data_IF_223788094492
#
_entry.id   IF_223788094492
#
_cell.length_a   1.000
_cell.length_b   1.000
_cell.length_c   1.000
_cell.angle_alpha   90.00
_cell.angle_beta   90.00
_cell.angle_gamma   90.00
#
_symmetry.space_group_name_H-M   'P 1'
#
loop_
_entity.id
_entity.type
_entity.pdbx_description
1 polymer ?
#
# COMPACT_ATOMS: atom_id res chain seq x y z
N UNK A 1 1.39 -2.00 24.90
CA UNK A 1 2.38 -2.57 23.84
C UNK A 1 2.63 -2.27 22.14
N UNK A 2 1.66 -3.23 21.32
CA UNK A 2 1.68 -2.70 20.02
C UNK A 2 2.40 -1.40 19.60
N UNK A 3 1.26 -0.64 19.88
CA UNK A 3 2.10 1.19 19.87
C UNK A 3 2.91 1.86 20.02
N UNK A 4 3.38 1.41 21.42
CA UNK A 4 4.81 1.65 21.84
C UNK A 4 5.84 0.99 21.08
N UNK A 5 6.01 -0.71 20.30
CA UNK A 5 6.47 -1.07 19.52
C UNK A 5 7.01 -1.04 18.13
N UNK A 6 5.44 -0.68 17.62
CA UNK A 6 5.69 -0.42 16.40
C UNK A 6 5.08 0.77 15.83
N UNK A 7 4.75 1.83 16.85
CA UNK A 7 4.91 2.84 16.54
C UNK A 7 3.14 3.12 16.60
N UNK A 8 2.95 4.45 15.82
CA UNK A 8 1.52 5.11 15.78
C UNK A 8 1.38 5.94 14.79
N UNK A 9 0.31 6.02 14.16
CA UNK A 9 0.21 7.33 13.31
C UNK A 9 -1.06 8.31 13.82
N UNK A 10 -0.36 9.18 14.18
CA UNK A 10 -0.33 10.67 14.78
C UNK A 10 -0.21 11.72 13.58
N UNK A 11 -1.60 11.79 12.69
CA UNK A 11 -1.55 13.03 11.60
C UNK A 11 -2.82 13.48 12.48
N UNK A 12 -2.15 15.03 11.90
CA UNK A 12 -2.92 16.21 12.32
C UNK A 12 -2.97 16.98 10.73
N UNK A 13 -4.51 17.00 10.43
CA UNK A 13 -4.23 17.72 9.17
C UNK A 13 -4.72 19.20 9.46
N UNK A 14 -3.72 20.30 9.25
CA UNK A 14 -4.09 21.88 9.11
C UNK A 14 -4.44 22.75 7.24
N UNK A 15 -6.05 22.31 7.13
CA UNK A 15 -6.40 23.85 6.77
C UNK A 15 -8.16 23.33 6.11
N UNK A 16 -8.45 24.38 6.22
CA UNK A 16 -9.78 24.43 5.46
C UNK A 16 -10.20 23.35 3.96
N UNK A 17 -10.56 22.38 4.11
CA UNK A 17 -10.85 21.05 2.84
C UNK A 17 -12.13 21.68 2.50
N UNK A 18 -12.46 21.29 1.12
CA UNK A 18 -13.82 21.34 0.34
C UNK A 18 -14.81 20.63 0.92
N UNK A 19 -15.93 21.92 1.41
CA UNK A 19 -16.58 20.75 2.46
C UNK A 19 -17.90 19.97 1.60
N UNK A 20 -18.31 20.65 0.50
CA UNK A 20 -19.10 19.70 -0.61
C UNK A 20 -18.49 18.89 -1.21
N UNK A 21 -19.34 18.06 -1.69
CA UNK A 21 -19.09 16.37 -2.26
C UNK A 21 -18.95 17.30 -3.76
N UNK A 22 -17.64 17.68 -4.27
CA UNK A 22 -17.25 17.60 -5.28
C UNK A 22 -17.12 16.67 -6.29
N UNK A 23 -16.78 15.28 -5.98
CA UNK A 23 -17.07 13.77 -6.65
C UNK A 23 -18.43 13.59 -7.46
N UNK A 24 -19.42 14.06 -6.61
CA UNK A 24 -21.05 14.06 -7.06
C UNK A 24 -21.60 14.54 -8.88
N UNK A 25 -20.64 15.33 -8.74
CA UNK A 25 -20.64 15.86 -10.52
C UNK A 25 -20.28 14.49 -11.36
N UNK A 26 -19.14 13.48 -11.05
CA UNK A 26 -18.64 12.63 -11.63
C UNK A 26 -19.34 11.48 -11.91
N UNK A 27 -19.78 10.24 -13.07
CA UNK A 27 -20.81 9.26 -12.83
C UNK A 27 -19.80 8.45 -11.70
N UNK A 28 -18.72 7.82 -12.43
CA UNK A 28 -17.47 7.04 -11.02
C UNK A 28 -16.51 8.20 -10.38
N UNK A 29 -16.79 9.41 -9.94
CA UNK A 29 -16.00 9.80 -8.82
C UNK A 29 -14.58 9.88 -9.90
N UNK A 30 -14.39 9.93 -10.99
CA UNK A 30 -12.88 10.59 -11.72
C UNK A 30 -12.82 12.13 -11.80
N UNK A 31 -13.07 12.77 -10.90
CA UNK A 31 -12.54 14.10 -11.19
C UNK A 31 -11.74 14.37 -11.71
N UNK A 32 -11.23 15.00 -13.07
CA UNK A 32 -9.88 15.65 -13.64
C UNK A 32 -9.11 16.48 -13.40
N UNK A 33 -7.89 16.55 -12.92
CA UNK A 33 -6.95 16.93 -12.28
C UNK A 33 -7.25 18.94 -12.41
N UNK A 34 -7.87 19.24 -13.54
CA UNK A 34 -8.27 20.53 -13.46
C UNK A 34 -9.40 21.17 -12.82
N UNK A 35 -10.28 19.98 -12.77
CA UNK A 35 -11.68 20.68 -11.81
C UNK A 35 -11.52 20.18 -10.25
N UNK A 36 -10.28 19.90 -9.76
CA UNK A 36 -10.20 19.39 -8.40
C UNK A 36 -9.87 20.83 -7.57
N UNK A 37 -11.25 21.08 -6.82
CA UNK A 37 -11.00 22.03 -5.98
C UNK A 37 -9.36 22.62 -5.42
N UNK A 38 -9.34 23.82 -5.33
CA UNK A 38 -7.70 24.16 -4.95
C UNK A 38 -7.42 24.12 -3.68
N UNK A 39 -8.10 23.72 -3.03
CA UNK A 39 -7.94 23.61 -1.42
C UNK A 39 -8.37 22.12 -1.21
N UNK A 40 -8.57 21.29 -1.97
CA UNK A 40 -8.29 19.80 -1.95
C UNK A 40 -7.31 19.48 -1.57
N UNK A 41 -7.13 18.45 -0.81
CA UNK A 41 -5.62 17.89 -0.18
C UNK A 41 -5.22 16.84 -1.00
N UNK A 42 -5.68 16.48 -2.24
CA UNK A 42 -5.10 16.36 -3.62
C UNK A 42 -4.19 17.06 -4.68
N UNK A 43 -4.25 18.38 -4.01
CA UNK A 43 -3.61 19.63 -4.84
C UNK A 43 -2.70 20.46 -3.62
N UNK A 44 -2.56 20.20 -2.67
CA UNK A 44 -1.91 20.58 -1.57
C UNK A 44 -0.66 19.55 -1.23
N UNK A 45 0.24 20.00 -1.94
CA UNK A 45 1.64 19.38 -1.85
C UNK A 45 2.37 19.61 -0.61
N UNK A 46 1.82 20.11 0.13
CA UNK A 46 2.90 19.83 1.65
C UNK A 46 2.33 18.82 2.34
N UNK A 47 0.45 18.69 2.35
CA UNK A 47 -0.21 17.38 2.51
C UNK A 47 0.57 16.02 1.99
N UNK A 48 0.63 16.33 0.77
CA UNK A 48 0.71 14.95 -0.19
C UNK A 48 2.15 14.34 -0.24
N UNK A 49 3.05 15.55 0.46
CA UNK A 49 4.43 15.10 0.59
C UNK A 49 4.77 14.44 1.79
N UNK A 50 4.25 15.02 2.89
CA UNK A 50 3.93 14.43 4.02
C UNK A 50 3.33 12.62 4.07
N UNK A 51 2.14 12.52 3.98
CA UNK A 51 1.37 11.52 3.29
C UNK A 51 1.94 10.85 3.27
N UNK A 52 2.48 11.07 1.77
CA UNK A 52 3.31 9.63 0.45
C UNK A 52 4.39 8.90 2.24
N UNK A 53 5.16 10.56 2.76
CA UNK A 53 6.10 9.91 3.70
C UNK A 53 5.88 9.02 4.80
N UNK A 54 4.72 9.14 5.14
CA UNK A 54 3.92 8.68 6.46
C UNK A 54 3.65 7.26 6.10
N UNK A 55 3.13 7.47 5.17
CA UNK A 55 1.90 5.86 4.96
C UNK A 55 3.31 5.16 4.22
N UNK A 56 3.86 5.51 3.84
CA UNK A 56 5.18 4.56 3.37
C UNK A 56 5.95 3.79 4.29
N UNK A 57 6.12 4.45 5.93
CA UNK A 57 6.94 4.29 6.93
C UNK A 57 5.99 3.27 7.63
N UNK A 58 4.64 4.00 7.58
CA UNK A 58 3.29 2.97 8.18
C UNK A 58 3.39 1.47 7.64
N UNK A 59 3.39 1.38 6.22
CA UNK A 59 3.12 0.42 5.64
C UNK A 59 4.28 -0.72 6.14
N UNK A 60 5.49 -0.23 6.01
CA UNK A 60 6.90 -0.65 6.44
C UNK A 60 7.16 -0.89 7.78
N UNK A 61 6.63 -0.37 8.65
CA UNK A 61 6.61 -1.27 10.17
C UNK A 61 5.52 -1.55 10.53
N UNK A 62 4.23 -1.47 9.83
CA UNK A 62 3.30 -2.93 10.02
C UNK A 62 4.00 -4.28 9.16
N UNK A 63 4.94 -4.50 8.12
CA UNK A 63 5.19 -5.54 7.77
C UNK A 63 6.13 -6.00 8.56
N UNK A 64 6.99 -5.21 8.88
CA UNK A 64 8.06 -5.45 10.43
C UNK A 64 7.34 -6.10 11.11
N UNK A 65 6.23 -5.59 11.96
CA UNK A 65 5.23 -5.97 12.96
C UNK A 65 4.81 -7.04 12.50
N UNK A 66 4.16 -7.93 11.29
CA UNK A 66 3.77 -9.02 10.48
C UNK A 66 5.01 -10.02 10.84
N UNK A 67 5.89 -9.84 9.88
CA UNK A 67 7.46 -10.76 10.32
C UNK A 67 7.65 -10.97 11.71
N UNK A 68 7.87 -10.03 12.40
CA UNK A 68 7.89 -10.14 14.12
C UNK A 68 7.21 -11.20 14.44
N UNK A 69 5.48 -11.28 14.37
CA UNK A 69 4.56 -12.20 14.96
C UNK A 69 5.01 -13.93 14.15
N UNK A 70 5.54 -13.62 13.04
CA UNK A 70 5.82 -15.03 12.89
C UNK A 70 7.34 -15.52 12.70
N UNK A 71 8.14 -14.71 13.48
CA UNK A 71 9.35 -15.04 14.45
C UNK A 71 10.59 -14.34 13.38
N UNK A 72 9.83 -14.30 12.34
CA UNK A 72 11.03 -13.61 11.48
C UNK A 72 11.43 -11.99 11.79
N UNK A 73 11.66 -11.51 12.85
CA UNK A 73 11.59 -9.90 13.95
C UNK A 73 12.79 -9.79 13.35
N UNK A 74 13.19 -8.67 13.01
CA UNK A 74 14.61 -7.64 13.35
C UNK A 74 15.36 -8.68 14.21
N UNK A 75 16.89 -9.31 14.45
CA UNK A 75 17.12 -9.53 15.88
C UNK A 75 18.06 -8.48 15.96
N UNK A 76 18.00 -7.54 17.13
CA UNK A 76 19.00 -6.95 17.56
C UNK A 76 20.47 -6.67 17.40
N UNK A 77 20.63 -8.32 17.69
CA UNK A 77 22.09 -8.62 17.54
C UNK A 77 22.40 -9.08 15.83
N UNK A 78 21.30 -9.34 15.06
CA UNK A 78 21.71 -9.97 13.66
C UNK A 78 22.14 -8.72 12.79
N UNK A 79 23.49 -8.19 12.68
CA UNK A 79 24.28 -7.75 11.61
C UNK A 79 24.48 -8.65 10.21
N UNK A 80 23.10 -8.22 9.61
CA UNK A 80 23.09 -8.42 8.12
C UNK A 80 21.80 -9.54 7.58
N UNK A 81 20.45 -8.93 8.93
CA UNK A 81 19.45 -9.94 8.36
C UNK A 81 18.68 -8.91 7.21
N UNK A 82 18.54 -9.39 5.94
CA UNK A 82 17.93 -8.67 5.22
C UNK A 82 16.45 -8.64 4.88
N UNK A 83 15.54 -7.63 5.45
CA UNK A 83 14.03 -7.57 5.05
C UNK A 83 13.97 -8.53 3.47
N UNK A 84 14.58 -8.16 2.60
CA UNK A 84 14.31 -8.74 1.47
C UNK A 84 14.09 -11.04 2.14
N UNK A 85 15.11 -11.42 2.04
CA UNK A 85 15.52 -12.49 2.38
C UNK A 85 14.17 -12.99 3.55
N UNK A 86 13.38 -11.97 4.82
CA UNK A 86 12.83 -12.30 6.14
C UNK A 86 11.36 -12.45 4.70
N UNK A 87 11.22 -11.45 3.98
CA UNK A 87 9.75 -11.19 2.98
C UNK A 87 9.63 -12.01 2.38
N UNK A 88 10.44 -13.25 1.79
CA UNK A 88 10.09 -13.84 0.58
C UNK A 88 9.38 -14.89 0.67
N UNK A 89 8.83 -15.31 2.42
CA UNK A 89 7.52 -16.79 2.79
C UNK A 89 6.70 -15.62 2.21
N UNK A 90 6.30 -14.04 2.09
CA UNK A 90 5.06 -13.23 1.17
C UNK A 90 5.18 -12.89 0.10
N UNK A 91 6.09 -13.38 -0.50
CA UNK A 91 6.95 -12.96 -2.13
C UNK A 91 5.25 -13.85 -3.15
N UNK A 92 4.58 -12.60 -3.47
CA UNK A 92 3.95 -12.92 -4.52
C UNK A 92 4.46 -13.13 -5.98
N UNK A 93 4.04 -14.50 -6.44
CA UNK A 93 4.57 -14.75 -7.52
C UNK A 93 3.34 -13.79 -8.74
N UNK A 94 4.23 -13.97 -10.06
CA UNK A 94 3.87 -13.24 -11.20
C UNK A 94 3.68 -14.57 -12.32
N UNK A 95 2.63 -14.62 -12.82
CA UNK A 95 2.21 -15.39 -13.60
C UNK A 95 2.25 -14.37 -14.95
N UNK A 96 2.82 -14.92 -16.31
CA UNK A 96 2.17 -14.31 -17.69
C UNK A 96 0.69 -14.71 -17.70
N UNK A 97 0.18 -14.03 -18.43
CA UNK A 97 -1.63 -14.55 -19.14
C UNK A 97 -1.26 -16.05 -19.25
N UNK A 98 -0.32 -16.41 -20.59
CA UNK A 98 -0.62 -17.49 -20.98
C UNK A 98 0.01 -18.96 -20.33
N UNK A 99 0.54 -18.60 -18.80
CA UNK A 99 1.13 -19.80 -18.06
C UNK A 99 0.32 -19.64 -16.78
N UNK A 100 -1.07 -19.25 -16.83
CA UNK A 100 -2.31 -19.58 -16.40
C UNK A 100 -2.59 -20.58 -15.94
N UNK A 101 -2.75 -21.57 -17.00
CA UNK A 101 -2.78 -22.77 -16.72
C UNK A 101 -1.36 -23.78 -15.57
N UNK A 102 -1.02 -23.19 -15.35
CA UNK A 102 0.09 -23.47 -14.27
C UNK A 102 0.49 -23.28 -13.11
N UNK A 103 -0.74 -21.81 -12.74
CA UNK A 103 -0.34 -21.49 -11.78
C UNK A 103 -1.17 -22.31 -10.52
N UNK A 104 -1.88 -22.93 -11.05
CA UNK A 104 -2.48 -23.85 -10.04
C UNK A 104 -2.00 -25.39 -9.47
N UNK A 105 -1.04 -25.62 -10.74
CA UNK A 105 -0.64 -26.96 -10.50
C UNK A 105 0.78 -27.11 -10.29
N UNK A 106 1.60 -25.67 -10.23
CA UNK A 106 3.30 -25.84 -9.68
C UNK A 106 3.17 -25.74 -8.28
N UNK A 107 3.58 -27.25 -7.60
CA UNK A 107 3.97 -27.41 -6.32
C UNK A 107 4.95 -26.94 -5.97
N UNK A 108 5.88 -25.95 -6.64
CA UNK A 108 6.81 -24.74 -6.54
C UNK A 108 5.79 -23.58 -5.87
N UNK A 109 4.58 -23.35 -6.06
CA UNK A 109 4.54 -22.05 -5.79
C UNK A 109 4.09 -22.13 -4.07
N UNK A 110 5.29 -21.41 -3.71
CA UNK A 110 5.62 -21.38 -2.39
C UNK A 110 4.16 -20.94 -1.27
N UNK A 111 4.26 -20.98 -0.29
CA UNK A 111 2.76 -20.96 0.84
C UNK A 111 2.37 -19.29 0.30
N UNK A 112 3.24 -18.46 -0.84
CA UNK A 112 2.80 -17.11 -1.19
C UNK A 112 1.26 -17.47 -2.16
N UNK A 113 1.03 -16.04 -2.29
CA UNK A 113 -0.36 -15.80 -3.34
C UNK A 113 0.59 -15.93 -4.69
N UNK A 114 -0.26 -15.98 -5.69
CA UNK A 114 -0.10 -15.70 -7.12
C UNK A 114 -1.19 -14.10 -7.72
N UNK A 115 -0.35 -13.54 -8.94
CA UNK A 115 -1.52 -12.73 -9.63
C UNK A 115 -0.69 -12.67 -10.98
N UNK A 116 -1.36 -12.24 -11.88
CA UNK A 116 -0.67 -11.38 -13.22
C UNK A 116 -0.10 -10.12 -12.73
N UNK A 117 0.46 -9.68 -13.76
CA UNK A 117 1.02 -8.07 -14.16
C UNK A 117 -0.39 -7.06 -14.46
N UNK A 118 -1.05 -8.18 -15.41
CA UNK A 118 -2.77 -6.78 -15.56
C UNK A 118 -3.73 -7.31 -14.15
N UNK A 119 -3.81 -8.09 -13.74
CA UNK A 119 -4.24 -8.05 -12.70
C UNK A 119 -4.00 -7.15 -11.37
N UNK A 120 -2.61 -7.22 -11.43
CA UNK A 120 -1.89 -6.06 -10.30
C UNK A 120 -2.21 -5.18 -10.63
N UNK A 121 -1.80 -4.16 -12.35
CA UNK A 121 -2.35 -3.27 -12.43
C UNK A 121 -3.47 -2.64 -12.45
N UNK A 122 -4.83 -3.65 -12.47
CA UNK A 122 -6.15 -3.37 -11.94
C UNK A 122 -6.23 -3.14 -10.97
N UNK A 123 -5.94 -3.95 -9.59
CA UNK A 123 -5.37 -3.71 -8.05
C UNK A 123 -5.16 -2.24 -7.96
N UNK A 124 -3.73 -1.74 -8.35
CA UNK A 124 -3.67 -0.56 -8.32
C UNK A 124 -4.04 0.69 -8.57
N UNK A 125 -4.81 0.73 -9.73
CA UNK A 125 -6.18 2.21 -10.09
C UNK A 125 -7.28 2.03 -9.19
N UNK A 126 -7.78 0.22 -8.90
CA UNK A 126 -8.71 0.50 -7.58
C UNK A 126 -8.25 1.02 -6.75
N UNK A 127 -7.09 0.56 -5.92
CA UNK A 127 -6.93 1.22 -4.55
C UNK A 127 -6.76 2.62 -4.76
N UNK A 128 -6.32 3.00 -5.72
CA UNK A 128 -5.97 4.71 -6.32
C UNK A 128 -7.39 5.32 -6.34
N UNK A 129 -8.28 4.67 -6.69
CA UNK A 129 -9.78 5.64 -7.20
C UNK A 129 -10.06 5.09 -5.69
N UNK A 130 -9.97 4.13 -4.88
CA UNK A 130 -10.59 4.05 -3.83
C UNK A 130 -10.13 5.15 -2.19
N UNK A 131 -8.53 5.39 -2.75
CA UNK A 131 -8.00 6.48 -1.60
C UNK A 131 -8.88 8.10 -2.40
N UNK A 132 -8.53 8.06 -3.61
CA UNK A 132 -8.71 9.19 -4.11
C UNK A 132 -10.58 9.91 -4.00
N UNK A 133 -11.18 9.59 -3.90
CA UNK A 133 -12.49 9.35 -4.05
C UNK A 133 -13.83 9.26 -2.51
#
# INVERSE_FOLDING_TARGET
EIKARWGSWSWDDEPERPKADFYKAYPNRDVPWKEFPIEAWQKDKEYMERFLREAKQLVVRAMEAILAEYGHGKDENASGDDRAARSDMFAVKFFEDDDLANAGKDSNVGHGGWTTPKSWEGLKRRLLHAIIT
#
